data_IF_924243726396
#
_entry.id   IF_924243726396
#
_cell.length_a   1.000
_cell.length_b   1.000
_cell.length_c   1.000
_cell.angle_alpha   90.00
_cell.angle_beta   90.00
_cell.angle_gamma   90.00
#
_symmetry.space_group_name_H-M   'P 1'
#
loop_
_entity.id
_entity.type
_entity.pdbx_description
1 polymer ?
#
# COMPACT_ATOMS: atom_id res chain seq x y z
N UNK A 1 6.80 44.34 66.54
CA UNK A 1 5.33 43.59 65.25
C UNK A 1 5.82 42.21 65.57
N UNK A 2 5.23 41.45 65.18
CA UNK A 2 5.43 39.59 65.17
C UNK A 2 5.43 39.63 63.49
N UNK A 3 5.81 38.53 63.01
CA UNK A 3 6.95 38.03 62.42
C UNK A 3 5.03 37.69 61.45
N UNK A 4 4.31 37.23 61.99
CA UNK A 4 2.94 37.41 61.87
C UNK A 4 1.95 38.45 60.61
N UNK A 5 2.28 39.81 61.95
CA UNK A 5 1.50 40.95 60.92
C UNK A 5 2.52 41.53 60.07
N UNK A 6 3.59 41.16 60.04
CA UNK A 6 4.53 41.72 58.72
C UNK A 6 4.34 40.51 57.38
N UNK A 7 4.03 39.33 57.76
CA UNK A 7 3.59 38.17 56.49
C UNK A 7 1.62 38.79 56.14
N UNK A 8 1.37 39.35 56.56
CA UNK A 8 -0.53 39.70 56.95
C UNK A 8 -0.25 40.68 55.70
N UNK A 9 0.57 41.68 56.11
CA UNK A 9 1.04 43.13 55.55
C UNK A 9 1.36 43.22 54.44
N UNK A 10 2.41 42.13 54.20
CA UNK A 10 2.82 41.86 53.19
C UNK A 10 1.57 40.92 51.59
N UNK A 11 0.84 39.95 52.27
CA UNK A 11 -0.29 39.85 51.61
C UNK A 11 -1.29 40.27 51.45
N UNK A 12 -1.56 41.27 52.28
CA UNK A 12 -2.80 42.35 52.25
C UNK A 12 -1.88 43.18 50.34
N UNK A 13 -0.71 44.12 50.91
CA UNK A 13 -0.52 44.78 49.73
C UNK A 13 -0.35 43.84 48.22
N UNK A 14 0.41 42.85 48.31
CA UNK A 14 -0.13 41.96 47.26
C UNK A 14 -1.56 41.67 46.23
N UNK A 15 -2.12 41.51 47.32
CA UNK A 15 -3.92 41.37 46.93
C UNK A 15 -4.62 42.59 46.33
N UNK A 16 -3.98 43.38 47.34
CA UNK A 16 -4.27 44.64 46.33
C UNK A 16 -3.95 45.37 45.38
N UNK A 17 -2.23 44.95 45.16
CA UNK A 17 -1.89 45.12 43.90
C UNK A 17 -2.25 44.08 42.49
N UNK A 18 -3.10 42.80 43.01
CA UNK A 18 -3.21 41.86 42.11
C UNK A 18 -4.73 42.27 41.59
N UNK A 19 -5.58 42.58 42.55
CA UNK A 19 -7.11 43.63 42.52
C UNK A 19 -7.00 44.74 41.40
N UNK A 20 -5.97 45.46 41.30
CA UNK A 20 -6.24 46.24 40.74
C UNK A 20 -5.61 46.33 39.53
N UNK A 21 -4.25 45.01 39.16
CA UNK A 21 -3.93 44.84 37.88
C UNK A 21 -5.21 44.33 37.15
N UNK A 22 -5.86 43.33 37.70
CA UNK A 22 -6.90 42.23 37.00
C UNK A 22 -8.17 43.74 36.79
N UNK A 23 -8.58 44.97 37.74
CA UNK A 23 -9.32 45.69 37.39
C UNK A 23 -8.29 46.62 35.77
N UNK A 24 -7.12 46.94 35.60
CA UNK A 24 -6.54 47.43 34.51
C UNK A 24 -6.98 46.49 33.50
N UNK A 25 -6.88 45.19 33.65
CA UNK A 25 -6.37 43.75 32.22
C UNK A 25 -8.02 44.51 31.96
N UNK A 26 -9.02 44.30 32.74
CA UNK A 26 -10.22 44.23 32.29
C UNK A 26 -11.30 45.03 31.53
N UNK A 27 -10.57 46.90 31.94
CA UNK A 27 -10.25 48.29 31.30
C UNK A 27 -9.91 47.95 29.94
N UNK A 28 -8.47 47.12 30.05
CA UNK A 28 -7.79 47.20 28.33
C UNK A 28 -9.06 46.15 27.98
N UNK A 29 -9.31 44.89 27.96
CA UNK A 29 -9.97 43.89 27.59
C UNK A 29 -11.58 44.80 26.73
N UNK A 30 -11.50 45.60 27.56
CA UNK A 30 -13.05 45.53 27.72
C UNK A 30 -13.12 47.34 26.54
N UNK A 31 -11.63 48.07 26.16
CA UNK A 31 -11.38 48.75 25.52
C UNK A 31 -11.28 48.60 24.20
N UNK A 32 -10.63 47.34 24.25
CA UNK A 32 -10.19 46.43 22.83
C UNK A 32 -11.23 46.10 22.49
N UNK A 33 -12.30 45.21 23.06
CA UNK A 33 -13.87 44.84 22.25
C UNK A 33 -14.12 45.99 21.61
N UNK A 34 -14.26 47.10 22.21
CA UNK A 34 -15.12 48.16 21.99
C UNK A 34 -14.20 48.95 20.78
N UNK A 35 -13.29 48.70 20.46
CA UNK A 35 -12.13 48.84 19.52
C UNK A 35 -11.97 48.27 18.14
N UNK A 36 -12.88 46.61 18.54
CA UNK A 36 -13.10 45.80 16.98
C UNK A 36 -14.26 46.64 16.30
N UNK A 37 -13.68 47.21 14.99
CA UNK A 37 -15.00 47.77 14.26
C UNK A 37 -15.91 46.10 13.72
N UNK A 38 -17.08 46.11 14.30
CA UNK A 38 -18.02 45.45 13.84
C UNK A 38 -18.07 45.44 12.36
N UNK A 39 -18.08 44.35 11.57
CA UNK A 39 -17.89 43.80 10.67
C UNK A 39 -19.31 44.68 9.57
N UNK A 40 -18.59 45.81 9.25
CA UNK A 40 -19.20 46.62 8.06
C UNK A 40 -20.49 45.74 6.96
N UNK A 41 -21.56 45.80 7.14
CA UNK A 41 -22.89 45.39 6.77
C UNK A 41 -22.87 45.11 5.25
N UNK A 42 -23.02 43.47 5.18
CA UNK A 42 -22.49 42.98 3.85
C UNK A 42 -23.18 43.50 2.59
N UNK A 43 -24.16 44.30 2.75
CA UNK A 43 -25.06 45.19 1.33
C UNK A 43 -24.31 46.21 1.54
N UNK A 44 -23.42 46.70 2.28
CA UNK A 44 -22.88 48.18 2.15
C UNK A 44 -21.21 47.86 1.60
N UNK A 45 -20.77 47.10 1.86
CA UNK A 45 -19.96 46.66 1.06
C UNK A 45 -20.27 45.86 -0.88
N UNK A 46 -22.01 44.93 -0.73
CA UNK A 46 -21.74 44.77 -2.05
C UNK A 46 -22.44 46.27 -2.64
N UNK A 47 -22.52 47.24 -1.92
CA UNK A 47 -23.00 48.29 -2.85
C UNK A 47 -21.66 49.21 -3.51
N UNK A 48 -21.25 49.07 -2.48
CA UNK A 48 -19.35 49.74 -2.69
C UNK A 48 -19.09 48.94 -3.86
N UNK A 49 -18.54 47.79 -4.18
CA UNK A 49 -18.14 47.13 -5.06
C UNK A 49 -19.06 47.49 -6.17
N UNK A 50 -20.17 47.00 -6.26
CA UNK A 50 -20.50 47.68 -7.50
C UNK A 50 -20.72 49.12 -7.99
N UNK A 51 -20.44 49.77 -7.03
CA UNK A 51 -20.56 51.31 -7.45
C UNK A 51 -18.72 51.48 -7.89
N UNK A 52 -17.60 50.83 -7.27
CA UNK A 52 -16.39 50.87 -7.58
C UNK A 52 -15.90 50.43 -8.66
N UNK A 53 -17.08 49.65 -9.66
CA UNK A 53 -16.64 48.80 -10.62
C UNK A 53 -17.29 49.61 -12.04
N UNK A 54 -16.33 50.16 -12.89
CA UNK A 54 -16.88 50.76 -13.55
C UNK A 54 -17.59 50.20 -14.54
N UNK A 55 -18.60 51.06 -15.31
CA UNK A 55 -19.42 50.01 -16.08
C UNK A 55 -18.63 49.59 -17.35
N UNK A 56 -18.02 48.08 -17.79
CA UNK A 56 -17.53 48.20 -19.09
C UNK A 56 -18.20 48.73 -20.62
N UNK A 57 -17.38 49.59 -21.50
CA UNK A 57 -18.02 50.03 -22.80
C UNK A 57 -18.47 48.54 -23.13
N UNK A 58 -19.65 48.63 -24.01
CA UNK A 58 -19.87 48.03 -24.98
C UNK A 58 -18.82 47.20 -25.92
N UNK A 59 -18.70 45.87 -25.65
CA UNK A 59 -17.93 45.33 -26.66
C UNK A 59 -18.45 44.85 -28.22
N UNK A 60 -17.01 45.33 -29.06
CA UNK A 60 -17.49 44.43 -30.35
C UNK A 60 -18.11 43.37 -30.42
N UNK A 61 -18.37 43.23 -31.37
CA UNK A 61 -19.97 42.09 -31.28
C UNK A 61 -18.74 41.02 -31.94
N UNK A 62 -19.24 39.66 -31.45
CA UNK A 62 -18.62 38.48 -30.63
C UNK A 62 -18.15 38.23 -32.06
N UNK A 63 -16.64 37.78 -32.44
CA UNK A 63 -16.19 36.99 -33.03
C UNK A 63 -16.61 35.16 -32.90
N UNK A 64 -16.76 34.81 -34.06
CA UNK A 64 -17.07 33.60 -33.94
C UNK A 64 -16.59 32.70 -33.35
N UNK A 65 -16.57 31.56 -32.09
CA UNK A 65 -15.86 31.00 -30.93
C UNK A 65 -14.98 30.34 -31.96
N UNK A 66 -13.38 30.51 -31.37
CA UNK A 66 -12.40 30.27 -31.98
C UNK A 66 -12.43 28.54 -31.27
N UNK A 67 -12.39 28.05 -31.78
CA UNK A 67 -12.73 26.33 -31.88
C UNK A 67 -11.48 25.91 -30.49
N UNK A 68 -12.01 25.52 -29.34
CA UNK A 68 -11.15 25.02 -28.52
C UNK A 68 -10.31 24.97 -28.65
N UNK A 69 -8.99 25.41 -27.87
CA UNK A 69 -7.67 25.28 -28.22
C UNK A 69 -7.45 23.86 -27.10
N UNK A 70 -7.30 23.10 -28.21
CA UNK A 70 -6.81 21.40 -27.05
C UNK A 70 -5.62 21.68 -26.30
N UNK A 71 -5.50 22.53 -25.25
CA UNK A 71 -5.05 22.54 -24.22
C UNK A 71 -4.74 21.03 -24.01
N UNK A 72 -4.12 19.89 -24.57
CA UNK A 72 -2.92 18.79 -24.09
C UNK A 72 -2.02 19.26 -23.44
N UNK A 73 -2.67 19.56 -22.41
CA UNK A 73 -1.74 19.52 -20.78
C UNK A 73 -0.49 18.33 -21.04
N UNK A 74 0.48 18.53 -21.08
CA UNK A 74 1.69 17.30 -21.43
C UNK A 74 1.49 16.45 -19.99
N UNK A 75 0.96 14.99 -19.94
CA UNK A 75 1.26 14.40 -19.30
C UNK A 75 2.75 14.16 -18.37
N UNK A 76 2.12 14.70 -17.10
CA UNK A 76 2.82 14.28 -15.74
C UNK A 76 3.32 13.00 -15.85
N UNK A 77 3.93 12.23 -16.35
CA UNK A 77 4.27 10.70 -16.46
C UNK A 77 5.66 10.80 -15.51
N UNK A 78 6.16 12.16 -14.57
CA UNK A 78 7.52 11.88 -14.30
C UNK A 78 7.03 11.03 -12.49
N UNK A 79 6.84 11.03 -12.36
CA UNK A 79 6.22 9.91 -10.81
C UNK A 79 6.93 8.48 -11.40
N UNK A 80 5.79 8.23 -12.34
CA UNK A 80 5.68 6.83 -12.85
C UNK A 80 7.06 6.26 -13.56
N UNK A 81 7.86 7.41 -14.35
CA UNK A 81 8.72 6.93 -15.15
C UNK A 81 10.46 6.83 -14.12
N UNK A 82 10.07 7.58 -12.74
CA UNK A 82 10.89 7.44 -11.78
C UNK A 82 10.80 6.19 -10.77
N UNK A 83 9.27 5.69 -10.86
CA UNK A 83 8.78 4.23 -10.27
C UNK A 83 9.44 3.22 -11.01
N UNK A 84 9.58 3.66 -12.26
CA UNK A 84 10.19 2.27 -13.33
C UNK A 84 11.33 2.35 -13.20
N UNK A 85 12.26 3.32 -13.50
CA UNK A 85 13.58 3.52 -13.53
C UNK A 85 14.17 3.20 -11.93
N UNK A 86 13.34 2.81 -10.82
CA UNK A 86 13.29 2.32 -9.93
C UNK A 86 13.13 0.59 -9.97
N UNK A 87 12.43 0.00 -10.40
CA UNK A 87 12.11 -1.18 -10.49
C UNK A 87 12.72 -1.77 -11.43
N UNK A 88 13.37 -1.18 -12.68
CA UNK A 88 14.25 -1.81 -13.69
C UNK A 88 15.67 -1.57 -13.63
N UNK A 89 15.95 -1.47 -11.86
CA UNK A 89 17.31 -0.85 -11.69
C UNK A 89 17.95 -2.23 -11.53
N UNK A 90 19.52 -2.56 -12.13
CA UNK A 90 20.06 -3.51 -12.27
C UNK A 90 20.88 -4.13 -10.93
N UNK A 91 21.20 -3.00 -9.88
CA UNK A 91 21.83 -3.26 -8.46
C UNK A 91 21.09 -2.24 -7.29
N UNK A 92 21.24 -2.79 -6.45
CA UNK A 92 20.80 -2.16 -5.16
C UNK A 92 21.62 -0.34 -5.28
N UNK A 93 22.63 -0.17 -5.39
CA UNK A 93 23.60 0.93 -5.55
C UNK A 93 22.88 1.77 -6.83
N UNK A 94 22.02 1.06 -7.94
CA UNK A 94 21.83 1.85 -8.49
C UNK A 94 20.05 2.38 -8.13
N UNK A 95 19.34 1.21 -7.51
CA UNK A 95 18.18 1.48 -6.83
C UNK A 95 18.09 3.35 -5.80
N UNK A 96 19.49 3.21 -5.27
CA UNK A 96 19.42 4.65 -4.45
C UNK A 96 19.92 5.63 -4.98
N UNK A 97 20.29 5.33 -6.37
CA UNK A 97 20.87 6.47 -7.55
C UNK A 97 19.69 6.54 -7.65
N UNK A 98 18.51 6.06 -8.45
CA UNK A 98 17.51 6.20 -9.31
C UNK A 98 16.47 6.58 -8.31
N UNK A 99 16.47 6.37 -7.03
CA UNK A 99 15.61 7.20 -5.85
C UNK A 99 16.03 8.24 -5.65
N UNK A 100 17.53 8.67 -5.57
CA UNK A 100 17.82 10.24 -5.44
C UNK A 100 17.63 10.81 -6.42
N UNK A 101 17.66 10.67 -7.50
CA UNK A 101 17.52 11.48 -8.85
C UNK A 101 15.91 11.74 -8.89
N UNK A 102 14.86 10.25 -8.65
CA UNK A 102 13.66 10.89 -8.93
C UNK A 102 13.05 11.59 -7.94
N UNK A 103 13.76 11.45 -6.77
CA UNK A 103 13.29 13.05 -5.17
C UNK A 103 13.52 14.31 -5.79
N UNK A 104 14.44 14.84 -6.50
CA UNK A 104 15.00 16.15 -7.24
C UNK A 104 13.89 16.41 -7.76
N UNK A 105 13.06 16.08 -8.44
CA UNK A 105 11.58 16.01 -9.49
C UNK A 105 10.68 16.52 -7.93
N UNK A 106 10.96 15.88 -7.14
CA UNK A 106 9.56 16.45 -5.74
C UNK A 106 9.84 17.10 -4.79
N UNK A 107 11.09 17.56 -5.01
CA UNK A 107 11.25 17.91 -3.31
C UNK A 107 12.82 18.96 -3.74
N UNK A 108 12.92 20.14 -3.42
CA UNK A 108 13.41 21.45 -3.36
C UNK A 108 15.50 20.59 -2.96
N UNK A 109 15.35 19.94 -1.64
CA UNK A 109 16.47 19.27 -0.67
C UNK A 109 16.35 18.05 -0.60
N UNK A 110 17.48 17.58 -0.30
CA UNK A 110 17.36 15.85 0.70
C UNK A 110 18.22 15.42 0.43
N UNK A 111 18.50 14.22 1.53
CA UNK A 111 19.58 13.15 1.83
C UNK A 111 19.00 12.02 2.08
N UNK A 112 19.86 11.03 1.90
CA UNK A 112 19.63 9.34 2.03
C UNK A 112 20.83 9.22 2.79
N UNK A 113 19.96 8.61 4.43
CA UNK A 113 21.01 8.34 4.69
C UNK A 113 21.01 6.72 5.42
N UNK A 114 22.16 5.90 5.04
CA UNK A 114 22.48 4.48 5.38
C UNK A 114 22.58 4.47 6.58
N UNK A 115 21.74 3.21 7.53
CA UNK A 115 21.88 2.70 8.78
C UNK A 115 22.84 1.70 8.85
N UNK A 116 23.64 1.70 9.42
CA UNK A 116 24.65 0.96 9.64
C UNK A 116 25.06 0.47 11.60
N UNK A 117 24.21 -0.58 11.95
CA UNK A 117 24.28 -0.90 13.44
C UNK A 117 23.22 0.46 13.49
N UNK A 118 23.48 1.23 15.06
CA UNK A 118 22.66 2.42 15.47
C UNK A 118 23.16 3.95 14.71
N UNK A 119 24.46 3.59 13.89
CA UNK A 119 24.64 4.69 13.24
C UNK A 119 24.07 5.03 11.82
N UNK A 120 23.33 6.06 11.52
CA UNK A 120 23.46 6.51 9.76
C UNK A 120 24.12 7.41 9.55
N UNK A 121 24.70 7.47 8.20
CA UNK A 121 25.82 7.92 7.48
C UNK A 121 24.92 8.33 6.41
N UNK A 122 25.26 9.94 5.81
CA UNK A 122 24.84 10.20 4.50
C UNK A 122 25.55 9.60 3.79
N UNK A 123 24.84 9.00 2.91
CA UNK A 123 25.20 8.29 1.60
C UNK A 123 25.45 9.08 0.27
N UNK A 124 24.09 9.99 -0.05
CA UNK A 124 23.73 10.80 -1.32
C UNK A 124 23.02 11.98 -0.85
N UNK A 125 23.02 12.95 -1.52
CA UNK A 125 22.07 14.10 -1.54
C UNK A 125 21.97 15.08 -3.04
N UNK A 126 21.48 15.73 -2.78
CA UNK A 126 19.97 16.58 -3.86
C UNK A 126 20.27 18.06 -2.91
N UNK A 127 20.44 19.08 -3.68
CA UNK A 127 20.37 20.30 -3.42
C UNK A 127 20.92 20.96 -2.02
N UNK A 128 21.91 20.32 -1.50
CA UNK A 128 23.17 20.31 -0.63
C UNK A 128 24.12 20.17 -1.41
N UNK A 129 25.10 20.51 -0.83
CA UNK A 129 26.72 20.30 -1.00
C UNK A 129 26.83 18.93 -0.63
N UNK A 130 27.94 18.17 -1.96
CA UNK A 130 27.87 16.68 -1.70
C UNK A 130 29.55 16.54 -0.35
N UNK A 131 30.08 17.00 -0.90
CA UNK A 131 31.34 17.33 0.34
C UNK A 131 30.88 17.54 1.72
N UNK A 132 29.95 18.43 2.05
CA UNK A 132 29.85 19.16 3.28
C UNK A 132 28.91 17.83 3.82
N UNK A 133 27.97 17.27 2.85
CA UNK A 133 26.91 16.52 3.31
C UNK A 133 27.49 14.63 3.67
N UNK A 134 28.44 14.26 3.09
CA UNK A 134 29.79 13.30 2.99
C UNK A 134 29.92 12.85 4.93
N UNK A 135 30.19 14.22 5.42
CA UNK A 135 30.55 13.87 6.83
C UNK A 135 29.35 14.00 7.83
N UNK A 136 27.95 13.87 7.38
CA UNK A 136 26.63 14.14 7.87
C UNK A 136 26.94 12.64 8.69
N UNK A 137 26.88 12.43 10.37
CA UNK A 137 25.95 11.13 10.87
C UNK A 137 25.19 11.15 11.86
N UNK A 138 24.09 10.74 12.11
CA UNK A 138 23.41 10.60 13.17
C UNK A 138 22.89 9.30 14.10
N UNK A 139 23.26 9.02 15.13
CA UNK A 139 23.14 8.16 16.43
C UNK A 139 21.14 8.01 16.17
N UNK A 140 20.98 6.42 15.30
CA UNK A 140 19.29 6.36 14.85
C UNK A 140 19.13 6.05 16.40
N UNK A 141 19.44 5.80 17.51
CA UNK A 141 19.38 5.10 19.10
C UNK A 141 19.13 5.93 20.18
N UNK A 142 19.74 7.24 19.64
CA UNK A 142 19.38 8.57 20.36
C UNK A 142 18.71 10.20 19.74
N UNK A 143 18.38 9.47 18.88
CA UNK A 143 17.48 10.75 18.15
C UNK A 143 15.57 10.31 17.59
N UNK A 144 14.87 11.03 18.36
CA UNK A 144 13.65 10.64 18.84
C UNK A 144 13.09 10.69 17.80
N UNK A 145 13.35 11.26 16.64
CA UNK A 145 12.54 11.68 15.55
C UNK A 145 12.84 10.27 14.83
N UNK A 146 14.53 9.60 14.67
CA UNK A 146 14.20 8.54 13.75
C UNK A 146 13.69 7.29 14.70
N UNK A 147 13.94 6.96 15.74
CA UNK A 147 13.40 6.35 16.49
C UNK A 147 12.09 5.87 16.18
N UNK A 148 11.39 7.06 16.41
CA UNK A 148 9.56 7.42 16.34
C UNK A 148 9.16 6.45 14.52
N UNK A 149 10.19 7.18 13.39
CA UNK A 149 10.05 6.61 12.31
C UNK A 149 10.68 5.05 12.19
N UNK A 150 11.57 4.90 12.73
CA UNK A 150 12.15 3.64 12.72
C UNK A 150 10.82 2.59 13.58
N UNK A 151 10.20 2.75 14.90
CA UNK A 151 9.32 1.91 15.31
C UNK A 151 7.82 2.14 14.54
N UNK A 152 7.08 3.05 13.77
CA UNK A 152 5.95 3.06 13.35
C UNK A 152 6.36 2.81 11.51
N UNK A 153 7.68 2.69 11.44
CA UNK A 153 7.28 2.27 9.95
C UNK A 153 7.09 3.17 8.84
N UNK A 154 6.33 4.09 8.98
CA UNK A 154 6.25 5.14 8.06
C UNK A 154 6.58 6.48 8.14
N UNK A 155 6.32 7.10 7.55
CA UNK A 155 6.88 8.64 7.25
C UNK A 155 6.48 9.34 7.77
N UNK A 156 7.24 10.40 8.57
CA UNK A 156 6.70 11.29 9.21
C UNK A 156 7.36 13.25 8.65
N UNK A 157 6.07 13.62 8.75
CA UNK A 157 6.39 15.29 8.09
C UNK A 157 6.42 16.58 9.12
N UNK A 158 7.68 17.07 9.00
CA UNK A 158 7.51 18.28 9.92
C UNK A 158 6.83 20.00 9.04
N UNK A 159 6.61 20.91 10.15
CA UNK A 159 6.00 21.65 10.00
C UNK A 159 7.07 22.28 10.24
N UNK A 160 7.82 23.60 9.32
CA UNK A 160 8.75 24.41 9.41
C UNK A 160 9.65 24.70 10.73
N UNK A 161 9.96 23.30 10.43
CA UNK A 161 11.23 22.38 11.12
C UNK A 161 11.88 21.84 10.46
N UNK A 162 13.54 21.78 10.80
CA UNK A 162 14.50 21.64 10.67
C UNK A 162 14.84 20.08 11.52
N UNK A 163 15.10 18.89 11.38
CA UNK A 163 15.29 17.88 12.21
C UNK A 163 16.82 17.92 12.91
N UNK A 164 17.26 18.20 14.29
CA UNK A 164 18.45 18.57 14.36
C UNK A 164 20.07 17.65 14.13
N UNK A 165 19.63 16.41 13.48
CA UNK A 165 20.64 16.19 12.63
C UNK A 165 20.71 16.66 11.09
N UNK A 166 20.06 17.34 10.65
CA UNK A 166 20.38 18.21 9.20
C UNK A 166 21.13 19.60 10.15
N UNK A 167 22.28 19.72 9.97
CA UNK A 167 23.38 20.41 10.54
C UNK A 167 23.22 21.94 9.45
N UNK A 168 21.96 22.40 8.56
CA UNK A 168 22.76 23.68 7.96
C UNK A 168 21.16 24.38 9.00
N UNK A 169 21.55 26.03 8.51
CA UNK A 169 20.56 26.77 8.89
C UNK A 169 19.96 27.39 7.79
N UNK A 170 18.33 27.24 7.64
CA UNK A 170 17.29 28.17 6.37
C UNK A 170 16.23 27.84 6.78
N UNK A 171 15.36 28.51 6.17
CA UNK A 171 13.92 28.52 6.28
C UNK A 171 13.40 27.16 5.54
N UNK A 172 12.86 26.84 6.12
CA UNK A 172 12.04 25.58 5.83
C UNK A 172 10.01 25.64 5.67
N UNK A 173 9.63 25.13 5.31
CA UNK A 173 7.52 25.07 5.25
C UNK A 173 7.84 24.16 5.77
N UNK A 174 8.28 22.83 5.01
CA UNK A 174 7.97 21.21 5.31
C UNK A 174 9.15 20.68 5.08
N UNK A 175 9.36 19.90 5.98
CA UNK A 175 10.25 18.63 5.48
C UNK A 175 9.67 16.92 6.00
N UNK A 176 9.77 15.99 5.63
CA UNK A 176 9.87 14.60 5.58
C UNK A 176 10.73 13.71 5.58
N UNK A 177 10.31 13.08 6.86
CA UNK A 177 11.67 11.68 6.71
C UNK A 177 10.94 10.29 6.50
N UNK A 178 11.23 9.43 5.57
CA UNK A 178 10.59 8.56 5.02
C UNK A 178 11.29 6.77 5.33
N UNK A 179 10.92 6.63 5.60
CA UNK A 179 12.17 5.08 5.76
C UNK A 179 11.96 4.27 4.70
N UNK A 180 13.36 3.88 4.45
CA UNK A 180 13.13 2.90 3.15
C UNK A 180 13.73 1.46 4.09
N UNK A 181 12.69 0.73 4.11
CA UNK A 181 12.58 -0.54 4.60
C UNK A 181 13.20 -1.42 3.43
N UNK A 182 13.97 -2.83 4.43
CA UNK A 182 14.59 -4.56 4.35
C UNK A 182 14.02 -5.02 5.12
N UNK A 183 12.73 -6.06 4.67
CA UNK A 183 12.12 -7.18 5.99
C UNK A 183 11.76 -6.36 6.67
N UNK A 184 10.87 -5.43 6.92
CA UNK A 184 10.52 -4.56 7.71
C UNK A 184 11.36 -4.13 9.00
N UNK A 185 13.01 -4.16 8.23
CA UNK A 185 13.58 -3.25 9.19
C UNK A 185 13.80 -1.97 8.38
N UNK A 186 14.46 -0.61 9.31
CA UNK A 186 14.72 0.41 8.36
C UNK A 186 16.16 0.28 8.05
N UNK A 187 16.80 0.06 6.67
CA UNK A 187 18.00 0.19 6.02
C UNK A 187 18.16 1.41 6.12
N UNK A 188 17.77 2.19 5.50
CA UNK A 188 18.00 3.76 5.08
C UNK A 188 16.73 4.39 5.60
N UNK A 189 17.52 5.52 5.61
CA UNK A 189 15.91 7.04 5.31
C UNK A 189 16.55 7.86 4.77
N UNK A 190 14.97 8.64 4.32
CA UNK A 190 15.16 9.42 3.04
C UNK A 190 14.69 11.11 4.08
N UNK A 191 15.37 11.97 3.84
CA UNK A 191 15.37 13.25 4.45
C UNK A 191 14.90 14.27 3.56
N UNK A 192 13.70 14.73 3.02
CA UNK A 192 13.43 15.72 2.23
C UNK A 192 12.94 17.18 2.41
N UNK A 193 13.25 17.67 2.00
CA UNK A 193 12.22 19.37 2.32
C UNK A 193 12.39 20.46 1.16
N UNK A 194 11.05 21.16 1.75
CA UNK A 194 10.58 22.14 0.61
C UNK A 194 11.93 23.52 0.50
N UNK A 195 13.14 23.44 1.32
CA UNK A 195 13.82 24.62 1.49
C UNK A 195 12.76 25.93 1.00
N UNK A 196 13.78 27.29 0.60
CA UNK A 196 13.35 28.40 0.23
C UNK A 196 11.88 28.47 -0.52
N UNK A 197 12.20 27.56 -2.28
CA UNK A 197 10.97 27.79 -3.29
C UNK A 197 9.79 27.11 -2.78
N UNK A 198 10.06 26.41 -1.59
CA UNK A 198 8.11 25.73 -1.49
C UNK A 198 8.23 24.53 -1.94
N UNK A 199 9.52 23.57 -2.64
CA UNK A 199 8.85 22.33 -3.37
C UNK A 199 8.97 21.73 -2.78
N UNK A 200 7.98 21.17 -2.27
CA UNK A 200 7.60 19.73 -1.15
C UNK A 200 6.47 18.93 -1.76
N UNK A 201 6.37 17.75 -2.56
CA UNK A 201 5.39 16.96 -2.94
C UNK A 201 5.68 15.93 -2.32
N UNK A 202 5.47 15.62 -1.01
CA UNK A 202 5.50 14.38 0.16
C UNK A 202 4.76 13.54 -0.33
N UNK A 203 3.77 13.39 -1.06
CA UNK A 203 3.57 11.91 -1.65
C UNK A 203 4.44 11.14 -2.66
N UNK A 204 4.68 12.12 -3.86
CA UNK A 204 5.49 11.59 -4.82
C UNK A 204 6.64 10.98 -4.41
N UNK A 205 7.54 11.95 -3.53
CA UNK A 205 8.61 11.26 -2.33
C UNK A 205 8.30 9.92 -1.77
N UNK A 206 7.20 9.65 -0.79
CA UNK A 206 6.60 8.73 0.00
C UNK A 206 6.70 7.45 -1.04
N UNK A 207 5.64 7.57 -2.41
CA UNK A 207 5.90 6.83 -2.92
C UNK A 207 6.74 5.93 -3.74
N UNK A 208 8.16 6.52 -3.91
CA UNK A 208 9.37 6.24 -4.70
C UNK A 208 10.40 5.92 -3.57
N UNK A 209 10.05 6.04 -1.98
CA UNK A 209 10.74 5.40 -1.07
C UNK A 209 10.39 4.32 -0.90
N UNK A 210 8.56 3.90 -0.51
CA UNK A 210 8.25 2.53 -0.38
C UNK A 210 8.33 1.64 -1.85
N UNK A 211 8.09 2.47 -2.91
CA UNK A 211 8.38 1.30 -4.48
C UNK A 211 10.14 1.13 -4.11
N UNK A 212 11.18 1.87 -3.53
CA UNK A 212 12.76 1.83 -3.70
C UNK A 212 12.81 0.38 -2.74
N UNK A 213 12.33 0.54 -1.37
CA UNK A 213 11.63 -0.87 -0.78
C UNK A 213 11.46 -1.86 -0.44
N UNK A 214 9.89 -1.97 -1.57
CA UNK A 214 9.61 -3.41 -1.90
C UNK A 214 10.44 -4.17 -3.15
N UNK A 215 11.49 -2.87 -4.22
CA UNK A 215 12.22 -3.45 -4.97
C UNK A 215 13.35 -4.03 -4.60
N UNK A 216 13.77 -2.94 -3.57
CA UNK A 216 14.85 -3.88 -2.84
C UNK A 216 14.35 -4.79 -2.10
N UNK A 217 13.32 -5.18 -1.68
CA UNK A 217 12.86 -6.58 -0.96
C UNK A 217 12.99 -7.93 -1.84
N UNK A 218 12.58 -7.18 -2.92
CA UNK A 218 12.09 -8.49 -4.41
C UNK A 218 13.05 -8.67 -4.84
N UNK A 219 14.52 -7.81 -4.64
CA UNK A 219 15.52 -8.11 -5.40
C UNK A 219 16.50 -9.50 -5.49
N UNK A 220 16.76 -10.25 -4.33
CA UNK A 220 17.15 -11.19 -4.12
C UNK A 220 16.22 -12.31 -4.75
N UNK A 221 14.98 -12.66 -5.43
CA UNK A 221 13.99 -13.19 -6.15
C UNK A 221 14.05 -12.85 -6.93
N UNK A 222 14.65 -12.12 -8.14
CA UNK A 222 14.74 -11.45 -9.58
C UNK A 222 16.10 -11.84 -10.07
N UNK A 223 16.11 -13.49 -11.10
CA UNK A 223 17.12 -13.99 -11.28
C UNK A 223 17.62 -13.01 -13.17
N UNK A 224 16.69 -12.39 -13.59
CA UNK A 224 17.09 -11.88 -14.53
C UNK A 224 16.03 -10.24 -14.67
N UNK A 225 16.32 -9.20 -14.73
CA UNK A 225 15.59 -8.27 -14.93
C UNK A 225 15.50 -7.66 -16.54
N UNK A 226 14.50 -7.42 -16.53
CA UNK A 226 13.87 -6.57 -18.12
C UNK A 226 14.93 -5.23 -17.80
N UNK A 227 15.03 -4.54 -19.13
CA UNK A 227 15.59 -3.00 -19.31
C UNK A 227 14.07 -2.88 -19.64
N UNK A 228 14.76 -0.92 -18.65
CA UNK A 228 13.07 0.01 -18.67
C UNK A 228 12.90 0.15 -20.07
N UNK A 229 11.50 0.06 -20.08
CA UNK A 229 11.00 0.03 -21.37
C UNK A 229 10.57 1.48 -22.04
N UNK A 230 10.72 1.79 -23.09
CA UNK A 230 11.20 3.39 -23.54
C UNK A 230 9.85 3.84 -23.62
N UNK A 231 8.76 3.37 -23.61
CA UNK A 231 7.37 4.02 -23.67
C UNK A 231 7.29 4.65 -22.61
N UNK A 232 8.06 4.27 -21.42
CA UNK A 232 7.98 5.12 -19.86
C UNK A 232 7.84 6.14 -20.01
N UNK A 233 9.35 7.03 -20.88
CA UNK A 233 10.05 8.10 -20.88
C UNK A 233 9.16 9.00 -21.34
N UNK A 234 8.29 8.44 -22.58
CA UNK A 234 7.47 9.36 -23.42
C UNK A 234 5.72 8.81 -23.83
N UNK A 235 5.22 8.84 -22.69
CA UNK A 235 3.30 8.21 -23.07
C UNK A 235 2.49 9.80 -23.22
N UNK A 236 1.96 9.70 -24.64
CA UNK A 236 0.92 10.92 -25.00
C UNK A 236 -0.02 9.81 -24.80
N UNK A 237 -1.45 10.61 -24.98
CA UNK A 237 -2.98 10.73 -25.10
C UNK A 237 -3.11 10.22 -26.42
N UNK A 238 -3.35 8.95 -26.64
CA UNK A 238 -3.49 8.48 -27.71
C UNK A 238 -5.53 9.16 -28.29
N UNK A 239 -5.39 9.97 -29.07
CA UNK A 239 -6.80 10.51 -29.08
C UNK A 239 -8.12 9.64 -30.25
N UNK A 240 -9.08 9.70 -29.97
CA UNK A 240 -10.07 8.98 -31.07
C UNK A 240 -9.25 8.93 -32.45
N UNK A 241 -8.81 8.33 -33.48
CA UNK A 241 -8.54 8.08 -34.31
C UNK A 241 -7.04 8.22 -34.54
N UNK A 242 -6.07 8.56 -33.57
CA UNK A 242 -4.63 8.42 -33.70
C UNK A 242 -4.49 7.34 -33.50
N UNK A 243 -3.50 7.06 -34.26
CA UNK A 243 -2.63 5.44 -34.54
C UNK A 243 -1.44 5.80 -32.87
N UNK A 244 -1.01 4.33 -32.04
CA UNK A 244 -0.80 4.61 -31.20
C UNK A 244 0.96 4.35 -31.97
N UNK A 245 1.88 5.76 -31.23
CA UNK A 245 3.43 6.26 -31.91
C UNK A 245 4.28 4.98 -30.91
N UNK A 246 4.09 3.78 -31.19
CA UNK A 246 5.39 3.12 -30.64
C UNK A 246 6.00 3.23 -31.58
N UNK A 247 7.27 3.81 -31.05
CA UNK A 247 8.35 3.40 -31.49
C UNK A 247 9.13 2.03 -30.79
N UNK A 248 9.11 0.82 -31.23
CA UNK A 248 9.74 -0.19 -31.20
C UNK A 248 11.06 -0.15 -31.15
N UNK A 249 11.78 -0.38 -30.36
CA UNK A 249 12.90 -0.62 -29.86
C UNK A 249 13.31 -1.78 -31.32
N UNK A 250 14.28 -1.61 -31.93
CA UNK A 250 14.50 -1.79 -33.81
C UNK A 250 14.90 -3.59 -33.43
N UNK A 251 15.35 -3.89 -32.26
CA UNK A 251 15.65 -5.20 -31.77
C UNK A 251 14.88 -6.32 -31.10
N UNK A 252 13.68 -5.77 -30.76
CA UNK A 252 13.27 -6.58 -30.12
C UNK A 252 12.76 -8.33 -30.46
N UNK A 253 12.95 -8.71 -31.88
CA UNK A 253 12.06 -10.33 -32.77
C UNK A 253 12.53 -11.23 -30.95
N UNK A 254 11.21 -11.38 -30.95
CA UNK A 254 11.24 -13.14 -30.30
C UNK A 254 9.59 -13.13 -29.62
N UNK A 255 8.68 -12.80 -30.35
CA UNK A 255 7.38 -13.22 -29.83
C UNK A 255 7.67 -14.82 -30.84
N UNK A 256 8.54 -15.68 -30.27
CA UNK A 256 8.09 -17.13 -30.90
C UNK A 256 6.44 -18.30 -30.12
N UNK A 257 6.32 -18.27 -30.87
CA UNK A 257 4.63 -18.37 -31.45
C UNK A 257 3.88 -18.86 -30.04
N UNK A 258 2.84 -17.67 -30.07
CA UNK A 258 1.68 -18.44 -29.51
C UNK A 258 0.11 -18.47 -30.62
N UNK A 259 -0.15 -19.04 -31.06
CA UNK A 259 -1.08 -19.40 -31.63
C UNK A 259 -2.08 -18.87 -32.54
N UNK A 260 -2.41 -18.73 -33.39
CA UNK A 260 -3.36 -17.83 -34.07
C UNK A 260 -5.12 -17.98 -33.95
N UNK A 261 -5.64 -17.26 -33.03
CA UNK A 261 -6.65 -16.94 -33.05
C UNK A 261 -7.27 -16.24 -33.97
N UNK A 262 -7.84 -17.40 -35.15
CA UNK A 262 -8.76 -17.10 -36.57
C UNK A 262 -9.76 -16.06 -35.82
N UNK A 263 -10.04 -14.71 -36.72
CA UNK A 263 -10.46 -13.78 -36.61
C UNK A 263 -12.47 -14.29 -37.51
N UNK A 264 -13.22 -14.55 -36.63
CA UNK A 264 -14.73 -14.57 -37.68
C UNK A 264 -15.31 -13.28 -36.68
N UNK A 265 -16.50 -12.62 -38.06
CA UNK A 265 -16.82 -11.70 -37.14
C UNK A 265 -18.25 -11.68 -37.15
N UNK A 266 -19.41 -11.50 -36.41
CA UNK A 266 -21.12 -11.26 -36.72
C UNK A 266 -21.17 -10.07 -35.56
N UNK A 267 -21.70 -9.35 -34.99
CA UNK A 267 -23.09 -9.06 -34.55
C UNK A 267 -24.15 -9.10 -33.48
N UNK A 268 -24.14 -8.30 -32.25
CA UNK A 268 -25.31 -8.03 -31.97
C UNK A 268 -26.07 -8.98 -31.20
N UNK A 269 -25.56 -8.55 -29.42
CA UNK A 269 -26.84 -7.65 -28.88
C UNK A 269 -26.13 -8.23 -27.33
N UNK A 270 -26.24 -6.17 -26.84
CA UNK A 270 -26.05 -6.45 -25.45
C UNK A 270 -27.12 -6.11 -24.17
N UNK A 271 -27.47 -6.64 -23.53
CA UNK A 271 -28.71 -6.27 -22.68
C UNK A 271 -27.65 -5.55 -21.73
N UNK A 272 -28.03 -4.16 -20.84
CA UNK A 272 -27.54 -3.04 -20.56
C UNK A 272 -27.92 -3.16 -18.88
N UNK A 273 -27.18 -3.04 -18.32
CA UNK A 273 -26.94 -2.05 -16.63
C UNK A 273 -26.44 -2.68 -15.84
N UNK A 274 -25.22 -3.02 -15.12
CA UNK A 274 -25.05 -3.66 -13.80
C UNK A 274 -23.63 -2.68 -13.68
N UNK A 275 -24.60 -1.29 -13.01
CA UNK A 275 -23.21 -0.63 -11.81
C UNK A 275 -22.77 -1.26 -10.92
N UNK A 276 -21.70 -1.99 -10.50
CA UNK A 276 -21.06 -2.53 -9.57
C UNK A 276 -20.95 -1.75 -8.46
N UNK A 277 -21.82 -0.96 -8.15
CA UNK A 277 -21.32 -0.18 -6.36
C UNK A 277 -20.55 -1.03 -5.51
N UNK A 278 -19.39 -0.57 -5.13
CA UNK A 278 -18.63 -1.21 -4.22
C UNK A 278 -19.33 -1.12 -3.20
N UNK A 279 -19.88 -1.92 -1.91
CA UNK A 279 -20.12 -1.27 -0.81
C UNK A 279 -19.14 -2.08 0.45
N UNK A 280 -18.76 -1.00 0.79
CA UNK A 280 -17.50 -1.47 1.86
C UNK A 280 -18.08 -1.10 3.46
N UNK A 281 -18.35 -2.99 3.85
CA UNK A 281 -18.64 -2.82 5.26
C UNK A 281 -18.42 -1.66 6.04
N UNK A 282 -19.05 -1.16 6.76
CA UNK A 282 -18.70 -0.63 8.05
C UNK A 282 -19.13 -0.97 8.95
N UNK A 283 -18.16 -1.39 10.48
CA UNK A 283 -18.56 -1.64 11.12
C UNK A 283 -16.89 -2.02 12.53
N UNK A 284 -16.82 -0.75 12.45
CA UNK A 284 -15.77 -0.54 13.52
C UNK A 284 -16.87 0.02 14.62
N UNK A 285 -16.68 -0.28 15.74
CA UNK A 285 -16.93 0.13 17.08
C UNK A 285 -17.58 -0.38 18.19
N UNK A 286 -16.72 -1.45 18.82
CA UNK A 286 -16.99 -1.18 20.69
C UNK A 286 -15.80 -1.75 21.78
N UNK A 287 -14.74 -1.11 21.75
CA UNK A 287 -13.81 -0.80 22.98
C UNK A 287 -13.58 -2.52 23.93
N UNK A 288 -12.27 -1.96 24.39
CA UNK A 288 -11.40 -2.94 24.86
C UNK A 288 -11.04 -3.24 26.69
N UNK A 289 -9.69 -3.35 27.46
CA UNK A 289 -8.77 -4.26 26.76
C UNK A 289 -8.37 -5.41 27.94
N UNK A 290 -7.36 -6.38 27.98
CA UNK A 290 -6.58 -6.96 29.14
C UNK A 290 -5.16 -7.89 28.61
N UNK A 291 -3.80 -7.06 28.65
CA UNK A 291 -2.85 -7.90 29.17
C UNK A 291 -2.46 -9.24 28.68
N UNK A 292 -1.20 -9.17 28.04
CA UNK A 292 -0.13 -9.37 28.54
C UNK A 292 -0.01 -11.28 28.51
N UNK A 293 1.40 -11.87 27.90
CA UNK A 293 2.59 -12.20 27.79
C UNK A 293 2.75 -13.18 28.84
N UNK A 294 3.02 -14.40 28.51
CA UNK A 294 4.46 -15.02 27.95
C UNK A 294 4.59 -16.46 28.02
N UNK A 295 5.74 -16.54 26.96
CA UNK A 295 6.30 -17.95 26.62
C UNK A 295 7.48 -17.88 27.74
N UNK A 296 7.96 -19.21 28.58
CA UNK A 296 9.10 -20.29 27.98
C UNK A 296 8.99 -20.93 28.03
N UNK A 297 9.92 -22.10 27.68
CA UNK A 297 10.42 -23.15 27.24
C UNK A 297 10.92 -24.47 28.70
N UNK A 298 10.64 -25.12 28.67
CA UNK A 298 11.96 -26.43 28.79
C UNK A 298 11.40 -27.32 30.03
N UNK A 299 11.75 -28.89 29.43
CA UNK A 299 12.18 -29.97 29.42
C UNK A 299 11.42 -30.73 30.55
N UNK A 300 11.48 -32.47 30.25
CA UNK A 300 11.53 -33.89 31.12
C UNK A 300 10.13 -34.64 31.43
N UNK A 301 9.79 -35.41 31.03
CA UNK A 301 9.99 -36.50 32.18
C UNK A 301 8.81 -37.66 31.86
N UNK A 302 8.60 -38.59 31.25
CA UNK A 302 7.97 -39.68 31.29
C UNK A 302 7.34 -40.16 32.62
N UNK A 303 5.89 -40.79 32.26
CA UNK A 303 4.86 -41.76 32.97
C UNK A 303 3.79 -42.29 31.95
N UNK A 304 4.30 -43.81 31.73
CA UNK A 304 2.51 -44.82 31.21
C UNK A 304 2.01 -44.66 32.01
N UNK A 305 0.81 -44.71 31.57
CA UNK A 305 -0.28 -46.03 32.28
C UNK A 305 -1.30 -45.88 31.02
N UNK A 306 -1.54 -47.37 31.11
CA UNK A 306 -2.42 -48.15 29.67
C UNK A 306 -4.01 -48.49 30.97
N UNK A 307 -4.80 -48.11 30.13
CA UNK A 307 -6.21 -49.17 30.21
C UNK A 307 -6.97 -48.81 29.28
N UNK A 308 -7.28 -50.02 27.88
CA UNK A 308 -8.12 -51.43 27.96
C UNK A 308 -9.61 -51.19 27.27
N UNK A 309 -9.78 -51.29 26.03
CA UNK A 309 -10.75 -51.65 25.72
C UNK A 309 -11.69 -53.12 25.99
N UNK A 310 -12.65 -53.12 26.29
CA UNK A 310 -13.57 -53.97 25.09
C UNK A 310 -14.54 -53.74 24.77
N UNK A 311 -15.83 -54.68 23.99
CA UNK A 311 -16.32 -54.45 22.90
C UNK A 311 -17.73 -54.56 22.17
N UNK A 312 -18.12 -54.68 21.56
CA UNK A 312 -19.52 -54.80 20.37
C UNK A 312 -20.17 -56.29 21.15
N UNK A 313 -21.81 -56.02 20.67
CA UNK A 313 -21.69 -57.07 19.59
C UNK A 313 -22.94 -56.17 18.14
N UNK A 314 -22.61 -56.10 17.13
CA UNK A 314 -23.06 -57.58 15.57
C UNK A 314 -24.61 -57.62 16.09
N UNK A 315 -25.39 -57.33 14.96
CA UNK A 315 -25.63 -58.32 13.71
C UNK A 315 -26.85 -56.81 13.01
N UNK A 316 -26.98 -56.87 11.65
CA UNK A 316 -26.88 -58.03 10.45
C UNK A 316 -26.89 -57.44 9.16
N UNK A 317 -26.79 -57.91 7.93
CA UNK A 317 -25.78 -58.05 6.65
C UNK A 317 -26.89 -58.30 5.73
N UNK A 318 -27.83 -58.10 5.09
CA UNK A 318 -28.20 -58.66 3.99
C UNK A 318 -27.66 -57.52 2.47
N UNK A 319 -27.53 -58.22 1.51
CA UNK A 319 -27.30 -57.45 0.18
C UNK A 319 -27.52 -58.93 -0.74
N UNK A 320 -27.95 -58.70 -2.31
CA UNK A 320 -28.28 -57.53 -2.87
C UNK A 320 -29.37 -57.65 -4.30
N UNK A 321 -29.49 -56.88 -4.86
CA UNK A 321 -30.08 -57.09 -6.53
C UNK A 321 -31.69 -56.56 -6.51
N UNK A 322 -31.81 -55.92 -7.69
CA UNK A 322 -31.17 -54.67 -8.35
C UNK A 322 -32.04 -53.89 -9.13
N UNK A 323 -31.53 -52.44 -9.79
CA UNK A 323 -31.99 -51.63 -10.58
C UNK A 323 -33.49 -51.11 -10.56
N UNK A 324 -33.23 -49.51 -10.46
CA UNK A 324 -34.14 -48.73 -11.07
C UNK A 324 -33.10 -47.28 -10.56
N UNK A 325 -32.82 -46.75 -11.60
CA UNK A 325 -32.00 -45.34 -11.37
C UNK A 325 -33.44 -44.51 -11.23
N UNK A 326 -33.21 -43.41 -10.18
CA UNK A 326 -33.65 -42.56 -9.83
C UNK A 326 -32.90 -41.18 -10.29
N UNK A 327 -33.89 -40.38 -11.04
CA UNK A 327 -33.29 -39.15 -11.28
C UNK A 327 -32.22 -37.96 -10.77
N UNK A 328 -31.75 -37.59 -10.67
CA UNK A 328 -30.53 -36.69 -9.93
C UNK A 328 -31.32 -35.82 -9.24
N UNK A 329 -30.67 -36.27 -7.82
CA UNK A 329 -31.71 -35.81 -6.33
C UNK A 329 -31.39 -33.84 -6.46
N UNK A 330 -32.73 -33.58 -6.60
CA UNK A 330 -32.68 -32.36 -6.42
C UNK A 330 -31.63 -31.94 -4.98
N UNK A 331 -30.80 -30.91 -5.71
CA UNK A 331 -29.65 -30.91 -4.99
C UNK A 331 -30.81 -29.86 -3.64
N UNK A 332 -30.53 -29.96 -2.22
CA UNK A 332 -31.65 -29.32 -1.52
C UNK A 332 -30.67 -27.94 -1.48
N UNK A 333 -31.61 -26.38 -1.32
CA UNK A 333 -30.77 -25.36 -1.29
C UNK A 333 -29.41 -25.12 -0.13
N UNK A 334 -29.59 -25.90 0.41
CA UNK A 334 -28.59 -25.80 1.88
C UNK A 334 -27.14 -26.66 1.45
N UNK A 335 -27.66 -27.88 0.43
CA UNK A 335 -26.02 -28.44 -0.33
C UNK A 335 -25.88 -28.06 -1.49
N UNK A 336 -26.41 -27.19 -2.16
CA UNK A 336 -25.83 -26.26 -3.21
C UNK A 336 -24.89 -25.33 -3.36
N UNK A 337 -25.26 -24.31 -1.93
CA UNK A 337 -24.09 -23.55 -1.22
C UNK A 337 -22.71 -24.06 -0.85
N UNK A 338 -22.92 -25.52 -0.11
CA UNK A 338 -21.90 -26.77 0.56
C UNK A 338 -21.23 -26.57 -0.68
N UNK A 339 -21.73 -27.39 -2.01
CA UNK A 339 -20.70 -27.58 -3.32
C UNK A 339 -20.51 -26.53 -3.81
N UNK A 340 -20.58 -25.10 -4.17
CA UNK A 340 -20.39 -23.69 -4.16
C UNK A 340 -19.06 -23.88 -3.08
N UNK A 341 -19.35 -23.83 -1.76
CA UNK A 341 -17.95 -23.35 -0.76
C UNK A 341 -16.66 -24.12 -1.26
N UNK A 342 -17.49 -25.80 -1.43
CA UNK A 342 -16.16 -26.91 -1.83
C UNK A 342 -14.99 -26.53 -2.94
N UNK A 343 -15.95 -25.63 -4.16
CA UNK A 343 -15.34 -25.78 -5.18
C UNK A 343 -14.43 -24.65 -5.43
N UNK A 344 -15.16 -23.29 -4.42
CA UNK A 344 -13.81 -22.48 -4.29
C UNK A 344 -13.18 -22.56 -3.28
N UNK A 345 -13.24 -23.62 -2.38
CA UNK A 345 -11.76 -23.52 -1.45
C UNK A 345 -11.36 -24.64 -2.33
N UNK A 346 -11.60 -26.10 -2.81
CA UNK A 346 -10.68 -26.68 -3.20
C UNK A 346 -9.42 -25.39 -4.51
N UNK A 347 -10.16 -24.75 -5.45
CA UNK A 347 -9.89 -23.65 -6.07
C UNK A 347 -8.63 -23.05 -5.50
N UNK A 348 -9.16 -22.74 -4.22
CA UNK A 348 -7.86 -21.63 -3.60
C UNK A 348 -6.67 -22.53 -2.94
N UNK A 349 -6.66 -23.97 -2.42
CA UNK A 349 -5.61 -24.44 -2.06
C UNK A 349 -4.92 -24.76 -3.53
N UNK A 350 -5.61 -25.46 -4.30
CA UNK A 350 -4.54 -25.95 -5.66
C UNK A 350 -3.98 -24.45 -6.42
N UNK A 351 -4.47 -23.10 -6.36
CA UNK A 351 -3.22 -22.05 -6.62
C UNK A 351 -2.76 -21.58 -6.03
N UNK A 352 -2.99 -21.94 -4.42
CA UNK A 352 -2.05 -21.66 -3.58
C UNK A 352 -0.58 -22.51 -3.56
N UNK A 353 -0.74 -23.96 -4.15
CA UNK A 353 0.66 -24.71 -4.38
C UNK A 353 0.71 -24.39 -5.65
N UNK A 354 0.62 -23.45 -6.87
CA UNK A 354 0.65 -23.19 -7.70
C UNK A 354 1.60 -21.88 -7.86
N UNK A 355 1.42 -20.96 -6.56
CA UNK A 355 2.47 -19.68 -6.03
C UNK A 355 3.42 -20.08 -5.60
N UNK A 356 3.32 -20.95 -5.01
CA UNK A 356 4.38 -21.21 -3.84
C UNK A 356 5.53 -22.16 -4.46
N UNK A 357 4.64 -23.27 -5.58
CA UNK A 357 6.07 -24.04 -6.73
C UNK A 357 6.08 -23.72 -7.78
N UNK A 358 6.38 -22.57 -8.09
CA UNK A 358 6.36 -22.46 -9.73
C UNK A 358 7.20 -22.95 -10.87
N UNK A 359 8.27 -23.49 -10.38
CA UNK A 359 9.60 -24.02 -10.70
C UNK A 359 8.83 -25.48 -11.07
N UNK A 360 8.26 -26.07 -10.02
CA UNK A 360 8.03 -27.38 -9.64
C UNK A 360 6.64 -27.77 -10.81
N UNK A 361 5.71 -26.67 -10.91
CA UNK A 361 4.75 -27.02 -11.58
C UNK A 361 5.01 -27.06 -13.02
N UNK A 362 6.02 -25.88 -13.46
CA UNK A 362 6.59 -25.44 -14.78
C UNK A 362 7.18 -27.16 -15.31
N UNK A 363 7.99 -27.60 -14.34
CA UNK A 363 9.04 -28.70 -14.28
C UNK A 363 8.04 -30.40 -14.83
N UNK A 364 6.89 -30.47 -13.53
CA UNK A 364 6.02 -31.16 -13.46
C UNK A 364 5.16 -30.92 -14.57
N UNK A 365 4.74 -30.23 -15.40
CA UNK A 365 4.17 -29.95 -16.57
C UNK A 365 4.99 -30.41 -18.34
N UNK A 366 6.33 -29.95 -17.73
CA UNK A 366 7.05 -30.78 -19.55
C UNK A 366 7.27 -32.28 -18.86
N UNK A 367 7.41 -32.51 -17.92
CA UNK A 367 7.97 -34.13 -17.71
C UNK A 367 6.62 -34.92 -17.25
N UNK A 368 5.24 -34.22 -17.18
CA UNK A 368 4.25 -35.14 -17.28
C UNK A 368 4.37 -36.10 -16.16
N UNK A 369 4.87 -34.96 -14.87
CA UNK A 369 5.26 -35.87 -12.93
C UNK A 369 4.58 -34.93 -12.32
N UNK A 370 3.46 -34.21 -12.37
CA UNK A 370 3.16 -33.16 -10.99
C UNK A 370 3.03 -33.83 -10.08
N UNK A 371 2.19 -35.08 -9.92
CA UNK A 371 1.77 -35.20 -8.66
C UNK A 371 3.06 -35.80 -7.86
N UNK A 372 3.89 -36.18 -8.88
CA UNK A 372 5.38 -37.03 -7.86
C UNK A 372 5.94 -35.89 -7.31
N UNK A 373 6.38 -34.72 -8.21
CA UNK A 373 6.82 -33.59 -7.56
C UNK A 373 6.27 -33.00 -6.61
N UNK A 374 4.96 -32.40 -6.60
CA UNK A 374 4.47 -31.43 -5.57
C UNK A 374 3.33 -32.40 -4.49
N UNK A 375 4.02 -33.82 -4.21
CA UNK A 375 3.14 -34.89 -3.80
C UNK A 375 2.75 -33.84 -2.15
N UNK A 376 3.55 -34.21 -1.55
CA UNK A 376 3.87 -33.78 -0.07
C UNK A 376 2.56 -32.37 0.16
N UNK A 377 2.70 -31.37 -1.08
CA UNK A 377 1.83 -29.97 -0.91
C UNK A 377 0.72 -30.48 -1.43
N UNK A 378 0.10 -31.65 -2.60
CA UNK A 378 -0.94 -31.80 -2.72
C UNK A 378 -1.15 -33.09 -2.05
N UNK A 379 -0.72 -33.27 -1.17
CA UNK A 379 -1.12 -34.36 -0.23
C UNK A 379 -2.23 -33.70 0.89
N UNK A 380 -1.32 -32.77 1.37
CA UNK A 380 -1.04 -31.55 2.42
C UNK A 380 -2.46 -30.79 2.44
N UNK A 381 -2.39 -30.37 0.86
CA UNK A 381 -4.04 -29.42 0.49
C UNK A 381 -5.26 -30.37 0.72
N UNK A 382 -4.85 -31.43 0.21
CA UNK A 382 -6.02 -32.60 -0.23
C UNK A 382 -6.68 -33.19 1.40
N UNK A 383 -5.78 -33.18 2.34
CA UNK A 383 -6.36 -33.36 3.65
C UNK A 383 -6.43 -32.40 4.49
N UNK A 384 -6.61 -30.70 4.33
CA UNK A 384 -7.37 -29.76 4.62
C UNK A 384 -8.20 -29.53 3.96
N UNK A 385 -8.51 -29.78 2.81
CA UNK A 385 -9.88 -30.18 2.02
C UNK A 385 -10.75 -31.00 2.94
N UNK A 386 -10.75 -31.71 2.79
CA UNK A 386 -11.20 -33.58 3.40
C UNK A 386 -11.57 -33.30 4.51
N UNK A 387 -11.02 -32.60 5.44
CA UNK A 387 -11.14 -32.19 6.89
C UNK A 387 -12.19 -31.36 7.07
N UNK A 388 -12.15 -30.22 6.20
CA UNK A 388 -12.98 -29.14 6.13
C UNK A 388 -14.61 -29.40 5.59
N UNK A 389 -14.75 -30.42 4.81
CA UNK A 389 -15.54 -30.87 3.98
C UNK A 389 -15.86 -32.71 3.94
N UNK A 390 -16.29 -32.83 5.44
CA UNK A 390 -16.93 -34.30 5.54
C UNK A 390 -17.72 -34.73 5.72
N UNK A 391 -18.66 -34.12 4.45
CA UNK A 391 -19.76 -34.53 4.15
C UNK A 391 -19.74 -35.42 2.96
N UNK A 392 -20.84 -36.73 2.90
CA UNK A 392 -20.13 -37.95 1.72
C UNK A 392 -21.17 -37.12 0.50
N UNK A 393 -21.99 -35.83 0.63
CA UNK A 393 -22.35 -35.47 -1.14
C UNK A 393 -21.43 -34.69 -1.31
N UNK A 394 -20.85 -34.09 -0.50
CA UNK A 394 -19.53 -33.09 -1.24
C UNK A 394 -18.28 -34.25 -1.62
N UNK A 395 -18.12 -35.48 -0.63
CA UNK A 395 -17.06 -35.99 -0.78
C UNK A 395 -17.19 -37.02 -2.10
N UNK A 396 -18.41 -37.22 -2.80
CA UNK A 396 -18.71 -38.47 -3.95
C UNK A 396 -18.36 -37.12 -5.21
N UNK A 397 -18.01 -36.04 -5.24
CA UNK A 397 -17.99 -34.37 -6.09
C UNK A 397 -16.04 -34.67 -7.02
N UNK A 398 -15.40 -34.96 -6.25
CA UNK A 398 -14.29 -35.15 -5.95
C UNK A 398 -13.58 -33.65 -6.59
N UNK A 399 -13.96 -32.69 -6.04
CA UNK A 399 -14.06 -31.29 -6.04
C UNK A 399 -12.59 -30.71 -6.24
N UNK A 400 -11.21 -31.19 -5.27
CA UNK A 400 -10.31 -31.39 -5.23
C UNK A 400 -9.30 -31.87 -7.03
N UNK A 401 -9.95 -33.25 -6.70
CA UNK A 401 -9.18 -33.76 -8.24
C UNK A 401 -9.51 -32.66 -9.32
N UNK A 402 -10.72 -32.33 -9.84
CA UNK A 402 -10.89 -31.58 -10.68
C UNK A 402 -10.51 -29.85 -10.73
N UNK A 403 -10.15 -29.85 -9.92
CA UNK A 403 -9.33 -28.26 -9.70
C UNK A 403 -7.80 -28.91 -9.54
N UNK A 404 -6.68 -29.95 -8.91
CA UNK A 404 -5.63 -29.98 -9.77
C UNK A 404 -5.84 -29.77 -11.01
N UNK A 405 -6.26 -30.60 -11.78
CA UNK A 405 -6.75 -30.60 -13.26
C UNK A 405 -6.38 -29.41 -13.93
N UNK A 406 -7.63 -28.82 -13.31
CA UNK A 406 -7.94 -27.26 -14.06
C UNK A 406 -6.73 -26.68 -13.74
N UNK A 407 -6.24 -25.93 -12.87
CA UNK A 407 -5.46 -25.38 -12.50
C UNK A 407 -4.11 -25.89 -12.22
N UNK A 408 -3.55 -26.87 -12.10
CA UNK A 408 -2.44 -27.41 -12.34
C UNK A 408 -2.22 -27.76 -13.04
N UNK A 409 -2.56 -28.47 -14.21
CA UNK A 409 -2.42 -29.02 -14.69
C UNK A 409 -3.16 -28.47 -16.59
N UNK A 410 -3.62 -27.71 -16.42
CA UNK A 410 -4.52 -27.03 -17.42
C UNK A 410 -5.22 -27.15 -18.38
N UNK A 411 -6.01 -28.39 -17.65
CA UNK A 411 -7.04 -28.97 -17.96
C UNK A 411 -6.58 -30.35 -18.70
N UNK A 412 -5.25 -30.83 -18.77
CA UNK A 412 -4.73 -32.27 -19.09
C UNK A 412 -4.53 -32.73 -17.64
N UNK A 413 -5.40 -33.80 -17.41
CA UNK A 413 -5.06 -34.81 -17.14
C UNK A 413 -3.52 -36.08 -16.68
N UNK A 414 -3.41 -36.04 -18.46
CA UNK A 414 -2.34 -36.49 -18.39
C UNK A 414 -0.90 -36.27 -17.69
N UNK A 415 -1.01 -34.72 -17.64
CA UNK A 415 0.00 -34.21 -16.95
C UNK A 415 -0.10 -34.51 -15.29
N UNK A 416 -0.65 -35.01 -14.55
CA UNK A 416 -0.84 -35.46 -13.64
C UNK A 416 0.50 -36.06 -13.38
N UNK A 417 0.65 -37.03 -13.87
CA UNK A 417 1.43 -38.53 -13.90
C UNK A 417 1.08 -39.33 -12.61
N UNK A 418 1.33 -40.29 -12.78
CA UNK A 418 1.12 -41.64 -11.97
C UNK A 418 1.21 -41.84 -10.54
#
# INVERSE_FOLDING_TARGET
>A
MSHEEQIRSVLAEQFEKLQNNLENLRSMLQDLVLAVPSPPDPQRLAALISEAIPEPEPAPPPEPPAPPATVSAPLNNSLLFRMGSIEYAESQGEILNQLTKGLEDFAERGVLFVVRGDTAQAWNSFGFDAEEVRGWKVQVDRDPILQTVAASRTRMLLDRTLPPFIPVSGPVRRSLISPLLLKGKMLAFVYADSGEAGKLDHYSVDILVRTASLVIDIFPLKAKRDPLPPTLESQEIILPGQEPAVKAPEDAFLFEDSGTLAAEPASEDLPGNQTLLAEIPREALAGPPAEAEVEPEEVVEEATIVEEVPPAPEAESTVPTPELEPAPPAVSPGDEKLHEDAKRFARLLVQEIALYHPKEVDQGKRTRTLYSLLREDIDRSREAYDHRFQQPSVQAQDYFGKALVTYLADGDASLMGT
#
